data_IF_626643002540
#
_entry.id   IF_626643002540
#
_cell.length_a   1.000
_cell.length_b   1.000
_cell.length_c   1.000
_cell.angle_alpha   90.00
_cell.angle_beta   90.00
_cell.angle_gamma   90.00
#
_symmetry.space_group_name_H-M   'P 1'
#
loop_
_entity.id
_entity.type
_entity.pdbx_description
1 polymer ?
#
# COMPACT_ATOMS: atom_id res chain seq x y z
N UNK A 1 -16.65 -37.58 6.07
CA UNK A 1 -16.96 -36.16 6.61
C UNK A 1 -15.66 -35.51 5.25
N UNK A 2 -16.24 -34.87 4.10
CA UNK A 2 -15.34 -34.19 3.33
C UNK A 2 -14.87 -33.12 3.93
N UNK A 3 -13.39 -32.83 4.41
CA UNK A 3 -13.12 -31.77 5.02
C UNK A 3 -13.18 -30.47 4.09
N UNK A 4 -14.36 -29.64 4.70
CA UNK A 4 -14.47 -28.42 4.03
C UNK A 4 -13.40 -27.72 3.71
N UNK A 5 -13.15 -27.31 2.45
CA UNK A 5 -12.09 -26.24 2.40
C UNK A 5 -12.03 -24.97 3.03
N UNK A 6 -10.91 -24.58 3.11
CA UNK A 6 -10.54 -23.46 3.93
C UNK A 6 -10.47 -22.42 2.85
N UNK A 7 -10.83 -21.15 3.29
CA UNK A 7 -10.35 -20.05 2.35
C UNK A 7 -9.71 -19.24 2.76
N UNK A 8 -9.23 -18.42 1.41
CA UNK A 8 -8.61 -17.30 2.25
C UNK A 8 -8.60 -16.39 0.57
N UNK A 9 -8.79 -15.01 1.43
CA UNK A 9 -9.16 -14.03 0.45
C UNK A 9 -7.84 -13.52 0.48
N UNK A 10 -8.30 -13.12 -1.15
CA UNK A 10 -6.95 -12.01 -1.77
C UNK A 10 -7.47 -10.97 -2.55
N UNK A 11 -6.69 -9.74 -1.89
CA UNK A 11 -7.11 -8.21 -2.66
C UNK A 11 -5.93 -8.14 -3.89
N UNK A 12 -6.12 -7.80 -5.08
CA UNK A 12 -5.08 -7.94 -5.90
C UNK A 12 -5.44 -6.71 -6.92
N UNK A 13 -4.68 -5.86 -6.54
CA UNK A 13 -4.50 -4.39 -7.15
C UNK A 13 -3.66 -4.43 -7.88
N UNK A 14 -3.80 -4.17 -8.93
CA UNK A 14 -3.29 -3.97 -10.33
C UNK A 14 -3.39 -1.92 -10.90
N UNK A 15 -2.61 -1.26 -11.67
CA UNK A 15 -2.49 -0.25 -12.08
C UNK A 15 -3.96 0.01 -12.89
N UNK A 16 -4.88 -0.84 -13.78
CA UNK A 16 -5.97 -0.70 -13.75
C UNK A 16 -6.97 -1.65 -13.69
N UNK A 17 -6.86 -2.36 -12.99
CA UNK A 17 -7.53 -3.26 -12.19
C UNK A 17 -7.71 -4.12 -11.13
N UNK A 18 -8.37 -4.00 -10.13
CA UNK A 18 -8.41 -4.57 -8.59
C UNK A 18 -9.42 -5.65 -8.66
N UNK A 19 -8.94 -6.67 -8.02
CA UNK A 19 -9.90 -8.44 -8.14
C UNK A 19 -9.39 -8.44 -6.29
N UNK A 20 -11.17 -9.33 -6.11
CA UNK A 20 -11.10 -9.93 -4.67
C UNK A 20 -11.05 -10.99 -5.20
N UNK A 21 -10.13 -12.03 -4.61
CA UNK A 21 -10.25 -13.31 -5.41
C UNK A 21 -10.28 -14.55 -3.82
N UNK A 22 -10.76 -16.02 -3.92
CA UNK A 22 -10.79 -16.60 -2.91
C UNK A 22 -10.03 -17.89 -3.48
N UNK A 23 -8.95 -18.11 -2.52
CA UNK A 23 -8.45 -19.52 -2.65
C UNK A 23 -8.77 -20.50 -1.68
N UNK A 24 -9.84 -21.58 -2.38
CA UNK A 24 -10.15 -22.68 -1.56
C UNK A 24 -9.11 -24.02 -1.17
N UNK A 25 -8.55 -23.44 0.03
CA UNK A 25 -7.68 -25.16 -0.07
C UNK A 25 -7.90 -26.32 0.91
N UNK A 26 -7.79 -26.74 0.39
CA UNK A 26 -8.07 -28.46 0.51
C UNK A 26 -7.20 -29.43 1.34
N UNK A 27 -6.56 -29.25 2.48
CA UNK A 27 -5.63 -29.45 3.30
C UNK A 27 -5.85 -31.07 3.24
N UNK A 28 -6.69 -31.62 2.79
CA UNK A 28 -6.48 -33.71 2.68
C UNK A 28 -5.55 -33.44 1.27
N UNK A 29 -6.37 -32.77 0.58
CA UNK A 29 -5.59 -33.25 -1.07
C UNK A 29 -3.82 -32.63 -1.03
N UNK A 30 -3.85 -31.24 -0.19
CA UNK A 30 -3.25 -30.28 -1.05
C UNK A 30 -3.63 -29.15 -1.99
N UNK A 31 -4.72 -29.21 -2.70
CA UNK A 31 -5.22 -28.40 -4.00
C UNK A 31 -5.74 -27.23 -3.19
N UNK A 32 -5.78 -26.37 -4.25
CA UNK A 32 -6.00 -25.00 -4.18
C UNK A 32 -6.37 -24.84 -5.16
N UNK A 33 -7.73 -23.76 -5.13
CA UNK A 33 -8.32 -23.50 -6.49
C UNK A 33 -9.18 -22.18 -6.30
N UNK A 34 -8.92 -21.43 -7.17
CA UNK A 34 -9.21 -20.38 -7.29
C UNK A 34 -10.27 -19.39 -7.83
N UNK A 35 -11.20 -18.60 -7.03
CA UNK A 35 -12.42 -18.15 -7.54
C UNK A 35 -12.04 -16.74 -7.37
N UNK A 36 -12.35 -15.75 -8.64
CA UNK A 36 -12.54 -14.41 -8.94
C UNK A 36 -14.22 -14.46 -8.79
N UNK A 37 -14.17 -13.79 -7.42
CA UNK A 37 -15.34 -13.08 -6.53
C UNK A 37 -15.94 -11.81 -7.14
N UNK A 38 -14.93 -10.71 -7.36
CA UNK A 38 -15.06 -9.64 -7.92
C UNK A 38 -14.56 -9.12 -8.61
N UNK A 39 -14.49 -8.48 -10.05
CA UNK A 39 -12.73 -7.22 -10.87
C UNK A 39 -13.95 -5.87 -10.61
N UNK A 40 -12.66 -5.18 -10.52
CA UNK A 40 -13.50 -4.10 -10.69
C UNK A 40 -12.64 -2.80 -10.92
N UNK A 41 -12.27 -1.46 -11.69
CA UNK A 41 -11.38 -0.69 -12.00
C UNK A 41 -11.09 0.02 -10.85
N UNK A 42 -9.33 0.41 -11.13
CA UNK A 42 -8.32 1.06 -10.49
C UNK A 42 -8.57 2.46 -10.57
N UNK A 43 -9.54 3.30 -10.55
CA UNK A 43 -9.86 4.85 -11.62
C UNK A 43 -8.64 5.39 -11.00
N UNK A 44 -8.56 6.73 -11.69
CA UNK A 44 -7.93 7.98 -11.36
C UNK A 44 -8.86 9.06 -11.43
N UNK A 45 -8.49 10.26 -11.24
CA UNK A 45 -9.12 11.15 -11.29
C UNK A 45 -8.05 12.37 -11.47
N UNK A 46 -8.67 13.11 -11.89
CA UNK A 46 -7.57 14.37 -11.91
C UNK A 46 -8.16 15.30 -10.99
N UNK A 47 -7.41 16.11 -10.44
CA UNK A 47 -7.43 17.70 -9.12
C UNK A 47 -6.04 18.66 -9.23
N UNK A 48 -6.44 19.55 -9.62
CA UNK A 48 -5.12 20.95 -10.04
C UNK A 48 -4.62 20.54 -10.81
N UNK A 49 -4.41 19.48 -11.51
CA UNK A 49 -3.58 19.21 -12.92
C UNK A 49 -2.62 18.41 -12.52
N UNK A 50 -3.21 17.47 -11.58
CA UNK A 50 -2.51 16.43 -10.89
C UNK A 50 -2.80 14.70 -11.70
N UNK A 51 -2.30 14.04 -11.42
CA UNK A 51 -2.91 12.56 -11.48
C UNK A 51 -2.83 12.05 -10.26
N UNK A 52 -4.23 11.74 -9.85
CA UNK A 52 -4.33 10.87 -8.40
C UNK A 52 -4.88 9.74 -8.45
N UNK A 53 -5.14 8.74 -7.72
CA UNK A 53 -6.14 7.14 -7.36
C UNK A 53 -6.84 7.97 -6.77
N UNK A 54 -8.25 6.88 -6.98
CA UNK A 54 -9.83 7.56 -6.63
C UNK A 54 -10.06 6.21 -5.82
N UNK A 55 -8.94 6.49 -4.30
CA UNK A 55 -8.53 5.62 -3.10
C UNK A 55 -10.01 4.81 -2.49
N UNK A 56 -10.74 6.13 -2.59
CA UNK A 56 -12.07 5.48 -2.19
C UNK A 56 -12.84 5.15 -2.69
N UNK A 57 -13.13 4.80 -4.26
CA UNK A 57 -13.78 4.38 -4.99
C UNK A 57 -13.68 3.04 -5.03
N UNK A 58 -12.03 2.90 -4.73
CA UNK A 58 -11.18 1.50 -4.87
C UNK A 58 -11.61 0.23 -3.50
N UNK A 59 -11.75 1.69 -2.31
CA UNK A 59 -11.89 0.89 -1.24
C UNK A 59 -13.05 0.44 -0.71
N UNK A 60 -14.49 1.08 -1.58
CA UNK A 60 -15.93 0.88 -1.26
C UNK A 60 -15.70 -0.34 -2.57
N UNK A 61 -14.96 -0.75 -3.30
CA UNK A 61 -15.29 -1.67 -4.53
C UNK A 61 -14.09 -2.77 -3.96
N UNK A 62 -13.20 -3.13 -3.01
CA UNK A 62 -12.62 -3.72 -2.15
C UNK A 62 -14.11 -4.18 -1.03
N UNK A 63 -14.31 -3.56 -0.41
CA UNK A 63 -15.40 -3.79 0.78
C UNK A 63 -16.55 -4.49 0.07
N UNK A 64 -16.90 -4.20 -0.91
CA UNK A 64 -18.16 -4.89 -1.80
C UNK A 64 -18.04 -6.35 -2.08
N UNK A 65 -16.23 -6.56 -2.99
CA UNK A 65 -15.63 -7.81 -2.83
C UNK A 65 -15.86 -8.85 -1.83
N UNK A 66 -15.55 -8.26 -0.91
CA UNK A 66 -15.47 -8.59 0.47
C UNK A 66 -16.90 -9.43 1.00
N UNK A 67 -17.81 -8.54 0.93
CA UNK A 67 -19.37 -8.73 1.19
C UNK A 67 -19.62 -10.13 -0.15
N UNK A 68 -19.52 -9.59 -1.46
CA UNK A 68 -19.75 -11.18 -1.78
C UNK A 68 -19.16 -12.25 -1.78
N UNK A 69 -17.75 -12.02 -0.84
CA UNK A 69 -16.61 -13.57 -0.70
C UNK A 69 -17.56 -14.22 0.81
N UNK A 70 -18.21 -13.04 1.92
CA UNK A 70 -18.79 -13.76 2.66
C UNK A 70 -19.87 -14.49 2.73
N UNK A 71 -20.54 -13.88 1.33
CA UNK A 71 -22.02 -14.07 1.12
C UNK A 71 -21.78 -16.06 0.35
N UNK A 72 -20.64 -16.22 -0.44
CA UNK A 72 -20.56 -17.16 -0.56
C UNK A 72 -19.85 -18.04 0.30
N UNK A 73 -18.79 -17.83 1.21
CA UNK A 73 -18.13 -18.35 1.97
C UNK A 73 -18.31 -18.98 3.36
N UNK A 74 -18.88 -17.30 3.82
CA UNK A 74 -18.98 -17.12 4.87
C UNK A 74 -17.91 -17.74 6.48
N UNK A 75 -18.01 -18.96 7.48
CA UNK A 75 -17.26 -19.20 7.90
C UNK A 75 -15.95 -19.81 7.88
N UNK A 76 -16.28 -20.13 6.68
CA UNK A 76 -14.62 -20.57 5.68
C UNK A 76 -13.64 -19.94 5.81
N UNK A 77 -13.83 -18.36 5.58
CA UNK A 77 -12.78 -17.25 5.21
C UNK A 77 -12.13 -17.58 6.39
N UNK A 78 -10.75 -17.51 6.55
CA UNK A 78 -9.46 -17.97 7.07
C UNK A 78 -8.76 -16.34 7.83
N UNK A 79 -8.69 -15.75 6.40
CA UNK A 79 -7.59 -14.78 6.48
C UNK A 79 -7.84 -13.80 5.04
N UNK A 80 -7.54 -12.52 5.27
CA UNK A 80 -7.19 -11.73 3.65
C UNK A 80 -5.38 -11.62 3.82
N UNK A 81 -5.56 -11.02 2.50
CA UNK A 81 -4.03 -10.59 2.11
C UNK A 81 -4.14 -9.84 0.95
N UNK A 82 -3.36 -8.26 1.15
CA UNK A 82 -3.54 -7.90 0.18
C UNK A 82 -2.01 -7.73 -0.21
N UNK A 83 -2.55 -7.49 -1.96
CA UNK A 83 -1.06 -7.17 -2.96
C UNK A 83 -1.62 -6.07 -3.37
N UNK A 84 -0.64 -5.13 -3.83
CA UNK A 84 -0.78 -4.28 -4.67
C UNK A 84 0.40 -3.52 -5.94
N UNK A 85 0.26 -2.01 -6.99
CA UNK A 85 1.22 -1.68 -7.15
C UNK A 85 1.86 -0.94 -6.28
N UNK A 86 3.28 -0.79 -6.62
CA UNK A 86 3.96 0.11 -5.46
C UNK A 86 4.21 1.12 -5.81
N UNK A 87 5.37 1.81 -4.82
CA UNK A 87 5.68 3.00 -5.12
C UNK A 87 4.79 4.39 -4.35
N UNK A 88 3.54 4.00 -4.90
CA UNK A 88 2.65 5.15 -4.22
C UNK A 88 2.06 4.89 -2.40
N UNK A 89 1.99 6.09 -2.12
CA UNK A 89 1.54 6.14 -0.97
C UNK A 89 0.19 7.31 -0.52
N UNK A 90 -0.16 7.11 0.63
CA UNK A 90 -1.19 7.80 1.32
C UNK A 90 -0.71 8.50 2.54
N UNK A 91 -1.14 9.73 3.03
CA UNK A 91 -0.75 10.68 3.89
C UNK A 91 -1.69 10.37 4.61
N UNK A 92 -1.65 10.02 6.37
CA UNK A 92 -2.50 9.88 7.60
C UNK A 92 -2.20 10.80 8.26
N UNK A 93 -3.19 11.19 8.68
CA UNK A 93 -3.10 12.87 10.24
C UNK A 93 -2.87 11.99 11.68
N UNK A 94 -2.73 12.35 12.30
CA UNK A 94 -2.99 12.16 13.89
C UNK A 94 -4.31 11.79 14.29
N UNK A 95 -5.71 11.97 13.75
CA UNK A 95 -7.13 11.36 13.86
C UNK A 95 -6.79 10.15 12.90
N UNK A 96 -6.25 10.27 12.21
CA UNK A 96 -6.29 8.72 11.84
C UNK A 96 -6.85 8.65 10.11
N UNK A 97 -7.57 10.22 9.59
CA UNK A 97 -7.88 10.31 8.46
C UNK A 97 -6.56 10.40 7.47
N UNK A 98 -7.15 10.27 5.72
CA UNK A 98 -6.51 10.60 4.95
C UNK A 98 -6.29 11.68 4.11
N UNK A 99 -4.80 12.36 4.43
CA UNK A 99 -5.11 14.05 3.98
C UNK A 99 -5.26 14.47 2.49
N UNK A 100 -5.74 13.45 1.76
CA UNK A 100 -5.86 13.38 0.27
C UNK A 100 -5.95 12.11 -0.71
N UNK A 101 -6.21 12.18 -1.78
CA UNK A 101 -6.36 10.96 -2.27
C UNK A 101 -4.47 11.08 -3.04
N UNK A 102 -3.82 9.88 -2.84
CA UNK A 102 -2.49 9.62 -3.18
C UNK A 102 -2.24 9.77 -4.55
N UNK A 103 -1.28 10.60 -4.94
CA UNK A 103 -0.68 10.56 -6.60
C UNK A 103 -0.38 9.46 -6.71
N UNK A 104 -0.66 9.59 -8.19
CA UNK A 104 -0.27 8.36 -9.27
C UNK A 104 1.36 8.78 -9.44
N UNK A 105 1.96 7.61 -9.58
CA UNK A 105 3.27 7.39 -9.67
C UNK A 105 3.57 7.68 -11.22
N UNK A 106 2.45 8.40 -12.42
CA UNK A 106 2.67 9.13 -12.81
C UNK A 106 2.58 10.30 -13.00
N UNK A 107 2.35 11.04 -12.35
CA UNK A 107 2.14 12.14 -12.07
C UNK A 107 3.65 13.06 -12.30
N UNK A 108 3.01 14.37 -13.11
CA UNK A 108 4.35 14.99 -13.24
C UNK A 108 5.18 15.75 -12.33
N UNK A 109 4.16 16.02 -10.94
CA UNK A 109 4.89 16.45 -10.38
C UNK A 109 6.12 15.97 -9.75
N UNK A 110 6.78 14.90 -10.47
CA UNK A 110 8.34 14.22 -9.94
C UNK A 110 9.11 14.35 -11.19
N UNK A 111 8.40 15.14 -12.41
CA UNK A 111 9.64 16.22 -13.63
C UNK A 111 10.36 16.78 -13.43
N UNK A 112 11.68 16.38 -13.41
CA UNK A 112 13.08 17.35 -12.91
C UNK A 112 13.70 16.79 -10.97
N UNK A 113 12.84 16.19 -10.57
CA UNK A 113 13.24 15.79 -8.97
C UNK A 113 14.01 14.70 -9.01
N UNK A 114 14.45 13.86 -10.02
CA UNK A 114 15.55 12.64 -9.81
C UNK A 114 16.78 13.88 -9.69
N UNK A 115 17.30 14.51 -11.07
CA UNK A 115 18.07 15.74 -11.34
C UNK A 115 18.38 17.06 -9.78
N UNK A 116 17.36 17.00 -9.34
CA UNK A 116 17.57 17.91 -8.23
C UNK A 116 18.04 17.12 -6.82
N UNK A 117 17.39 15.83 -6.54
CA UNK A 117 18.21 14.45 -5.85
C UNK A 117 19.51 14.82 -6.14
N UNK A 118 19.73 13.92 -7.31
CA UNK A 118 21.93 13.96 -7.66
C UNK A 118 22.33 15.06 -7.26
N UNK A 119 21.93 16.43 -7.36
CA UNK A 119 22.49 17.84 -6.81
C UNK A 119 22.98 17.57 -5.04
N UNK A 120 22.45 16.75 -4.76
CA UNK A 120 21.98 16.54 -2.82
C UNK A 120 23.26 15.47 -2.94
N UNK A 121 22.45 14.22 -3.23
CA UNK A 121 23.10 12.89 -3.16
C UNK A 121 23.56 12.13 -4.55
N UNK A 122 24.86 11.55 -4.57
CA UNK A 122 25.22 10.90 -6.42
C UNK A 122 23.96 9.91 -5.73
N UNK A 123 24.14 9.24 -7.23
CA UNK A 123 23.81 7.87 -7.19
C UNK A 123 24.37 6.73 -6.82
N UNK A 124 25.44 6.60 -7.10
CA UNK A 124 26.07 5.61 -6.32
C UNK A 124 25.56 5.68 -4.95
N UNK A 125 25.42 6.64 -4.06
CA UNK A 125 25.02 6.50 -2.55
C UNK A 125 23.60 6.12 -2.51
N UNK A 126 22.82 6.73 -3.21
CA UNK A 126 21.36 5.99 -2.88
C UNK A 126 21.13 4.75 -3.46
N UNK A 127 21.91 4.19 -4.81
CA UNK A 127 21.90 2.67 -5.11
C UNK A 127 22.91 1.73 -4.05
N UNK A 128 24.01 2.49 -3.24
CA UNK A 128 24.59 1.86 -2.24
C UNK A 128 23.93 1.30 -1.20
N UNK A 129 22.89 2.14 -0.55
CA UNK A 129 22.40 2.14 0.68
C UNK A 129 20.64 1.43 0.31
N UNK A 130 20.53 1.32 -1.14
CA UNK A 130 19.07 0.62 -1.16
C UNK A 130 18.82 -0.66 -2.56
N UNK A 131 20.43 -0.24 -3.05
CA UNK A 131 20.34 -1.55 -4.32
C UNK A 131 19.08 -1.61 -5.29
N UNK A 132 18.18 -0.79 -5.22
CA UNK A 132 17.23 -0.21 -6.29
C UNK A 132 17.61 0.27 -7.52
N UNK A 133 17.34 0.18 -8.12
CA UNK A 133 17.05 1.08 -10.04
C UNK A 133 16.67 2.57 -9.78
N UNK A 134 16.80 3.74 -10.28
CA UNK A 134 16.39 5.09 -10.45
C UNK A 134 15.60 4.96 -11.48
N UNK A 135 14.09 4.87 -11.00
CA UNK A 135 13.36 5.49 -12.01
C UNK A 135 12.53 6.63 -11.45
N UNK A 136 12.06 7.19 -11.86
CA UNK A 136 11.57 8.65 -11.68
C UNK A 136 10.24 8.40 -10.86
N UNK A 137 9.75 7.17 -10.74
CA UNK A 137 8.32 6.60 -10.28
C UNK A 137 8.60 6.12 -8.78
N UNK A 138 10.06 6.10 -8.41
CA UNK A 138 10.44 6.12 -6.80
C UNK A 138 10.09 6.67 -5.92
N UNK A 139 9.50 6.30 -4.85
CA UNK A 139 8.84 7.09 -3.37
C UNK A 139 9.72 7.83 -2.73
N UNK A 140 11.00 7.88 -3.19
CA UNK A 140 12.29 8.94 -3.02
C UNK A 140 11.69 10.06 -3.35
N UNK A 141 11.67 9.82 -5.29
CA UNK A 141 10.75 10.92 -5.95
C UNK A 141 9.72 12.12 -5.26
N UNK A 142 8.94 11.07 -5.46
CA UNK A 142 7.51 11.88 -4.90
C UNK A 142 7.88 12.25 -3.64
N UNK A 143 8.28 12.12 -2.84
CA UNK A 143 8.71 12.39 -1.43
C UNK A 143 8.93 13.72 -1.17
N UNK A 144 10.52 13.74 -2.24
CA UNK A 144 10.95 14.81 -2.20
C UNK A 144 10.26 15.91 -3.05
N UNK A 145 9.22 15.66 -4.15
CA UNK A 145 8.16 16.54 -4.26
C UNK A 145 7.64 17.10 -3.11
N UNK A 146 7.14 16.14 -2.65
CA UNK A 146 5.76 16.39 -1.50
C UNK A 146 6.66 17.47 -0.56
N UNK A 147 8.07 17.50 -0.06
CA UNK A 147 8.29 18.26 1.43
C UNK A 147 8.79 19.51 0.23
N UNK A 148 8.84 19.59 -0.46
CA UNK A 148 9.03 20.87 -1.43
C UNK A 148 7.54 21.69 -2.04
N UNK A 149 6.76 21.11 -1.86
CA UNK A 149 5.46 21.31 -2.18
C UNK A 149 5.14 22.49 -1.27
N UNK A 150 5.06 23.59 -1.53
CA UNK A 150 4.46 24.81 -0.47
C UNK A 150 2.99 24.53 -0.06
N UNK A 151 2.11 23.74 -1.08
CA UNK A 151 0.83 23.16 -0.82
C UNK A 151 0.62 22.01 0.14
N UNK A 152 1.71 21.60 0.42
CA UNK A 152 1.67 20.17 0.68
C UNK A 152 1.47 19.81 2.34
N UNK A 153 0.40 18.74 2.10
CA UNK A 153 -0.04 18.49 3.55
C UNK A 153 1.07 17.30 4.76
N UNK A 154 2.09 17.41 4.14
CA UNK A 154 3.18 16.28 5.07
C UNK A 154 3.37 16.71 6.33
N UNK A 155 3.42 17.98 6.24
CA UNK A 155 3.63 18.90 7.88
C UNK A 155 2.10 18.52 8.79
N UNK A 156 1.27 17.89 8.43
CA UNK A 156 0.11 17.48 8.89
C UNK A 156 -0.35 16.16 9.23
N UNK A 157 0.92 15.01 8.47
CA UNK A 157 1.04 13.82 8.15
C UNK A 157 1.76 13.18 9.78
N UNK A 158 0.75 12.41 10.31
CA UNK A 158 1.34 10.84 11.34
C UNK A 158 2.13 9.97 10.53
N UNK A 159 1.39 9.59 9.40
CA UNK A 159 2.44 8.44 8.79
C UNK A 159 2.37 8.52 7.34
N UNK A 160 2.95 7.79 7.04
CA UNK A 160 2.90 7.36 5.07
C UNK A 160 3.27 6.18 4.89
N UNK A 161 2.01 5.90 4.43
CA UNK A 161 1.45 4.22 3.89
C UNK A 161 1.61 3.60 2.84
N UNK A 162 1.82 2.84 2.13
CA UNK A 162 1.85 2.25 1.07
C UNK A 162 0.69 1.91 0.81
N UNK A 163 -0.12 1.77 -0.73
CA UNK A 163 -1.30 1.72 -0.77
C UNK A 163 -1.66 0.20 -0.45
N UNK A 164 -0.93 -1.00 -0.30
CA UNK A 164 -1.29 -2.04 0.34
C UNK A 164 -1.56 -1.55 1.79
N UNK A 165 -0.74 -1.41 2.55
CA UNK A 165 -0.46 -0.74 3.96
C UNK A 165 -1.31 0.61 4.15
N UNK A 166 -2.04 1.25 3.57
CA UNK A 166 -3.00 1.69 3.73
C UNK A 166 -4.63 1.17 3.46
N UNK A 167 -4.50 0.38 2.83
CA UNK A 167 -5.90 -0.38 2.63
C UNK A 167 -5.56 -1.72 3.86
N UNK A 168 -4.78 -2.25 4.45
CA UNK A 168 -4.55 -3.01 5.59
C UNK A 168 -4.87 -2.09 6.54
N UNK A 169 -4.60 -0.97 6.88
CA UNK A 169 -4.46 0.15 7.86
C UNK A 169 -6.36 0.41 8.32
N UNK A 170 -6.99 0.43 6.80
CA UNK A 170 -8.35 0.67 6.93
C UNK A 170 -8.91 -0.51 7.30
N UNK A 171 -8.33 -1.76 7.07
CA UNK A 171 -9.38 -2.77 7.58
C UNK A 171 -8.86 -3.10 8.56
N UNK A 172 -8.12 -2.63 9.12
CA UNK A 172 -7.49 -3.49 10.64
C UNK A 172 -7.24 -1.96 11.88
N UNK A 173 -6.83 -0.94 11.33
CA UNK A 173 -6.43 0.35 12.22
C UNK A 173 -5.18 0.35 12.44
N UNK A 174 -4.21 -0.60 12.34
CA UNK A 174 -2.65 -0.74 12.70
C UNK A 174 -2.09 -0.02 11.38
N UNK A 175 -1.37 0.76 11.72
CA UNK A 175 0.01 1.06 10.64
C UNK A 175 1.47 0.08 10.77
N UNK A 176 1.38 -0.10 9.63
CA UNK A 176 2.48 -0.72 9.15
C UNK A 176 2.97 -0.58 8.11
N UNK A 177 4.17 -1.25 8.11
CA UNK A 177 4.89 -0.48 6.45
C UNK A 177 5.52 -2.15 6.30
N UNK A 178 4.81 -2.71 5.54
CA UNK A 178 5.61 -3.99 4.77
C UNK A 178 6.82 -4.14 3.94
N UNK A 179 7.74 -4.94 3.98
CA UNK A 179 9.39 -5.05 3.58
C UNK A 179 9.43 -4.96 2.12
N UNK A 180 8.56 -5.82 1.33
CA UNK A 180 8.88 -5.69 0.14
C UNK A 180 8.02 -4.46 -0.77
N UNK A 181 6.88 -3.62 -0.10
CA UNK A 181 6.91 -2.45 -0.48
C UNK A 181 7.52 -1.34 -0.46
N UNK A 182 8.11 -1.51 1.20
CA UNK A 182 8.99 -0.18 1.46
C UNK A 182 10.33 -0.06 0.81
N UNK A 183 10.34 -1.49 0.41
CA UNK A 183 11.90 -1.68 -0.63
C UNK A 183 11.90 -0.82 -1.96
N UNK A 184 10.43 -0.86 -2.04
CA UNK A 184 10.66 0.02 -3.81
C UNK A 184 10.44 1.64 -3.57
N UNK A 185 10.42 1.85 -2.29
CA UNK A 185 10.58 3.55 -1.64
C UNK A 185 12.10 3.71 -2.39
N UNK A 186 13.00 3.15 -2.21
CA UNK A 186 14.13 3.60 -2.88
C UNK A 186 15.19 4.93 -1.37
N UNK A 187 14.60 4.04 -0.39
CA UNK A 187 14.72 4.85 1.09
C UNK A 187 15.22 3.87 2.34
N UNK A 188 14.72 2.24 1.81
CA UNK A 188 14.79 0.95 2.62
C UNK A 188 16.03 0.28 2.27
N UNK A 189 17.01 0.34 3.35
CA UNK A 189 18.13 -0.40 2.99
C UNK A 189 18.10 -1.87 3.63
N UNK A 190 18.09 -2.62 2.89
CA UNK A 190 17.58 -4.09 2.14
C UNK A 190 18.62 -4.84 3.45
N UNK A 191 19.99 -4.83 3.85
CA UNK A 191 20.83 -5.48 4.54
C UNK A 191 20.47 -5.26 5.93
N UNK A 192 20.23 -4.18 6.50
CA UNK A 192 20.06 -3.74 7.64
C UNK A 192 18.06 -3.80 8.13
N UNK A 193 17.18 -3.63 6.51
CA UNK A 193 15.73 -4.03 6.92
C UNK A 193 15.65 -2.30 7.76
N UNK A 194 15.96 -1.38 7.87
CA UNK A 194 15.81 -0.23 8.47
C UNK A 194 15.86 0.90 7.14
N UNK A 195 15.15 2.03 7.75
CA UNK A 195 14.71 3.30 6.67
C UNK A 195 16.23 3.95 6.81
N UNK A 196 16.58 4.45 5.76
CA UNK A 196 18.28 4.97 5.24
C UNK A 196 18.20 6.28 6.01
N UNK A 197 18.24 6.50 7.69
CA UNK A 197 18.98 7.69 8.07
C UNK A 197 19.46 8.85 6.94
N UNK A 198 20.64 8.13 6.48
CA UNK A 198 21.53 9.26 5.54
C UNK A 198 20.48 9.76 4.27
N UNK A 199 19.80 8.92 3.62
CA UNK A 199 18.93 9.66 2.97
C UNK A 199 17.88 10.36 3.03
N UNK A 200 16.96 10.16 4.73
CA UNK A 200 16.03 10.59 5.08
C UNK A 200 16.85 12.16 5.29
N UNK A 201 17.72 12.33 6.25
CA UNK A 201 18.25 13.55 6.54
C UNK A 201 18.86 14.16 5.30
N UNK A 202 19.72 13.80 4.77
CA UNK A 202 20.32 14.41 3.53
C UNK A 202 19.18 15.29 2.47
N UNK A 203 18.03 14.75 2.23
CA UNK A 203 16.92 15.07 1.57
C UNK A 203 15.55 16.04 2.24
N UNK A 204 16.44 15.81 3.70
CA UNK A 204 15.03 16.82 4.40
C UNK A 204 13.96 15.85 4.31
N UNK A 205 13.86 14.67 4.19
CA UNK A 205 12.34 13.73 4.24
C UNK A 205 12.26 13.48 6.64
N UNK A 206 10.90 14.04 6.30
CA UNK A 206 10.89 13.11 7.98
C UNK A 206 10.45 12.04 8.35
N UNK A 207 11.09 11.31 8.99
CA UNK A 207 12.01 10.02 9.45
C UNK A 207 10.22 9.34 9.90
N UNK A 208 10.01 10.49 11.17
CA UNK A 208 8.78 10.13 11.78
C UNK A 208 7.22 9.78 11.20
N UNK A 209 7.40 9.77 9.61
CA UNK A 209 6.15 9.68 9.01
C UNK A 209 6.29 8.08 8.70
N UNK A 210 7.69 6.99 9.12
CA UNK A 210 7.67 5.83 8.87
C UNK A 210 7.14 5.22 10.13
N UNK A 211 6.51 4.25 9.74
CA UNK A 211 5.79 2.61 10.86
C UNK A 211 7.31 1.80 11.12
N UNK A 212 6.92 0.97 11.65
CA UNK A 212 7.70 -0.23 11.59
C UNK A 212 7.33 -1.36 10.97
N UNK A 213 8.66 -1.47 9.93
CA UNK A 213 8.98 -2.47 9.22
C UNK A 213 8.23 -3.91 9.50
N UNK A 214 7.80 -4.51 8.52
CA UNK A 214 7.07 -6.30 8.95
C UNK A 214 7.06 -6.99 8.22
N UNK A 215 7.67 -8.41 7.87
CA UNK A 215 8.19 -9.11 7.21
C UNK A 215 6.70 -9.44 6.27
N UNK A 216 6.68 -10.35 4.79
CA UNK A 216 5.45 -10.49 4.20
C UNK A 216 4.86 -11.75 4.88
N UNK A 217 3.26 -11.57 4.63
CA UNK A 217 2.78 -12.65 5.73
C UNK A 217 2.68 -12.57 6.83
N UNK A 218 3.21 -11.56 7.67
CA UNK A 218 3.15 -11.20 9.00
C UNK A 218 1.17 -10.71 9.28
N UNK A 219 0.82 -11.55 10.17
CA UNK A 219 -0.09 -11.09 10.76
C UNK A 219 -0.22 -9.57 11.28
N UNK A 220 -1.50 -8.64 10.20
CA UNK A 220 -1.54 -7.23 10.52
C UNK A 220 -2.38 -6.78 11.86
N UNK A 221 -3.29 -7.25 12.00
CA UNK A 221 -4.54 -7.36 13.10
C UNK A 221 -5.93 -8.43 12.48
N UNK A 222 -6.87 -8.12 13.83
CA UNK A 222 -8.06 -8.32 12.91
C UNK A 222 -8.73 -7.64 12.70
N UNK A 223 -9.66 -7.49 11.66
CA UNK A 223 -10.45 -6.32 11.02
C UNK A 223 -11.57 -5.51 12.21
N UNK A 224 -11.76 -4.32 11.83
CA UNK A 224 -12.71 -3.19 12.54
C UNK A 224 -13.49 -4.08 12.90
N UNK A 225 -14.25 -3.98 13.16
CA UNK A 225 -15.37 -3.66 13.66
C UNK A 225 -16.42 -3.66 12.52
N UNK A 226 -16.42 -1.64 12.01
CA UNK A 226 -17.08 -1.54 11.07
C UNK A 226 -16.85 -2.28 9.85
N UNK A 227 -16.29 -2.96 9.41
CA UNK A 227 -15.35 -3.67 8.25
C UNK A 227 -15.98 -4.75 8.39
N UNK A 228 -16.24 -5.25 9.52
CA UNK A 228 -17.09 -7.00 9.90
C UNK A 228 -18.18 -6.47 9.37
N UNK A 229 -19.31 -5.47 9.87
CA UNK A 229 -20.50 -5.13 9.98
C UNK A 229 -20.80 -5.09 8.04
N UNK A 230 -20.11 -4.03 7.82
CA UNK A 230 -20.25 -3.71 6.55
C UNK A 230 -19.81 -4.80 5.23
N UNK A 231 -19.08 -5.77 5.30
CA UNK A 231 -18.58 -7.01 4.79
C UNK A 231 -19.28 -8.17 5.19
N UNK A 232 -20.43 -8.44 6.44
CA UNK A 232 -20.61 -9.86 6.49
C UNK A 232 -19.55 -10.48 7.14
N UNK A 233 -18.12 -10.28 7.53
CA UNK A 233 -17.57 -10.88 7.67
C UNK A 233 -17.38 -11.22 9.76
N UNK A 234 -17.25 -12.70 10.25
CA UNK A 234 -16.94 -12.96 11.41
C UNK A 234 -15.74 -12.68 11.63
#
# INVERSE_FOLDING_TARGET
>A
MTSESKVYLAIDLGATSGRVIAGLYDSSSGKLELDEVSRFPTNTIEEKDSIKWDIQDIFERITEGLTGASQKYDSRIQSIGVDTWAVDYGLIDEEGELLGNPFHYRDSRTDGVPEAIRKIVPDEVVFGETGIQFLFLNTINQLFAEVNDPDSKIGRARWLLFIPDLVNYWLTGNAIQERTLASTSQLLNPITGKWSERLLTSLGLPEALFTSVVEPGSKVGALKREIQEAASLN
#
